data_IF_543400684059
#
_entry.id   IF_543400684059
#
_cell.length_a   1.000
_cell.length_b   1.000
_cell.length_c   1.000
_cell.angle_alpha   90.00
_cell.angle_beta   90.00
_cell.angle_gamma   90.00
#
_symmetry.space_group_name_H-M   'P 1'
#
loop_
_entity.id
_entity.type
_entity.pdbx_description
1 polymer ?
#
# COMPACT_ATOMS: atom_id res chain seq x y z
N UNK A 1 0.10 2.69 -4.45
CA UNK A 1 0.32 2.93 -5.82
C UNK A 1 0.04 2.24 -6.18
N UNK A 2 -1.10 2.28 -8.08
CA UNK A 2 -1.70 1.53 -8.63
C UNK A 2 -1.36 1.52 -10.23
N UNK A 3 -0.27 -0.08 -10.72
CA UNK A 3 0.10 0.10 -12.06
C UNK A 3 -1.42 -0.74 -12.88
N UNK A 4 -1.27 -0.20 -14.24
CA UNK A 4 -1.65 -1.37 -15.28
C UNK A 4 -1.31 -3.10 -14.66
N UNK A 5 -0.65 -3.76 -13.72
CA UNK A 5 -1.28 -4.99 -13.35
C UNK A 5 -2.37 -4.58 -12.16
N UNK A 6 -3.60 -3.67 -12.40
CA UNK A 6 -4.40 -3.61 -11.43
C UNK A 6 -5.45 -2.72 -12.45
N UNK A 7 -5.58 -1.56 -11.22
CA UNK A 7 -6.60 -0.40 -12.11
C UNK A 7 -5.74 0.98 -11.84
N UNK A 8 -4.52 1.01 -11.90
CA UNK A 8 -3.68 2.37 -12.27
C UNK A 8 -3.31 2.10 -13.76
N UNK A 9 -3.31 3.35 -13.89
CA UNK A 9 -2.85 3.71 -15.38
C UNK A 9 -1.06 3.77 -15.92
N UNK A 10 -0.49 3.71 -15.31
CA UNK A 10 0.75 3.97 -15.22
C UNK A 10 1.60 2.41 -14.97
N UNK A 11 2.45 2.19 -16.39
CA UNK A 11 3.07 1.04 -15.96
C UNK A 11 4.59 0.80 -14.99
N UNK A 12 4.98 -0.29 -14.38
CA UNK A 12 5.77 -0.63 -13.27
C UNK A 12 7.12 0.37 -13.78
N UNK A 13 7.86 0.16 -14.47
CA UNK A 13 8.61 1.35 -15.40
C UNK A 13 8.38 2.63 -15.82
N UNK A 14 7.28 3.22 -15.75
CA UNK A 14 6.79 5.00 -16.00
C UNK A 14 6.62 5.14 -14.82
N UNK A 15 6.32 4.72 -13.30
CA UNK A 15 6.06 4.75 -12.01
C UNK A 15 7.35 5.04 -11.72
N UNK A 16 8.28 3.85 -11.70
CA UNK A 16 9.88 4.11 -11.40
C UNK A 16 10.35 5.33 -11.83
N UNK A 17 10.34 5.38 -12.90
CA UNK A 17 10.68 7.13 -13.25
C UNK A 17 10.48 8.22 -12.88
N UNK A 18 9.75 7.69 -12.66
CA UNK A 18 8.35 9.41 -11.85
C UNK A 18 9.08 9.34 -10.30
N UNK A 19 9.53 8.12 -9.33
CA UNK A 19 10.15 8.15 -8.72
C UNK A 19 11.52 8.30 -8.56
N UNK A 20 12.23 8.20 -9.00
CA UNK A 20 13.30 8.93 -9.84
C UNK A 20 13.63 10.18 -9.62
N UNK A 21 12.52 10.78 -10.57
CA UNK A 21 12.58 12.29 -10.93
C UNK A 21 12.25 12.88 -10.25
N UNK A 22 11.63 12.40 -8.68
CA UNK A 22 11.40 13.41 -7.74
C UNK A 22 11.90 13.34 -6.92
N UNK A 23 13.06 12.62 -7.13
CA UNK A 23 14.29 11.99 -6.03
C UNK A 23 13.43 10.98 -4.54
N UNK A 24 12.75 10.15 -4.79
CA UNK A 24 11.82 9.20 -4.09
C UNK A 24 13.59 8.33 -3.39
N UNK A 25 13.47 8.20 -1.93
CA UNK A 25 14.62 7.09 -1.53
C UNK A 25 14.16 5.77 -1.01
N UNK A 26 12.80 5.57 -1.01
CA UNK A 26 11.93 4.24 -1.31
C UNK A 26 10.70 4.18 -1.79
N UNK A 27 10.08 3.19 -1.90
CA UNK A 27 8.73 3.36 -2.23
C UNK A 27 8.38 1.75 -2.04
N UNK A 28 7.14 1.49 -2.08
CA UNK A 28 6.06 0.19 -2.73
C UNK A 28 5.07 0.19 -3.49
N UNK A 29 4.92 -0.65 -4.35
CA UNK A 29 3.64 -0.52 -5.53
C UNK A 29 2.74 -1.84 -4.69
N UNK A 30 1.45 -0.79 -4.75
CA UNK A 30 0.62 -1.80 -3.68
C UNK A 30 -0.47 -2.01 -4.56
N UNK A 31 -0.64 -2.62 -5.64
CA UNK A 31 -1.19 -3.28 -6.86
C UNK A 31 -2.39 -3.79 -6.08
N UNK A 32 -3.46 -4.17 -6.86
CA UNK A 32 -4.81 -5.41 -5.93
C UNK A 32 -4.21 -6.59 -6.43
N UNK A 33 -4.33 -7.46 -5.11
CA UNK A 33 -4.46 -8.63 -5.32
C UNK A 33 -3.13 -9.43 -6.00
N UNK A 34 -1.77 -8.30 -6.60
CA UNK A 34 -0.67 -8.96 -7.41
C UNK A 34 0.34 -8.12 -7.31
N UNK A 35 1.48 -8.81 -7.02
CA UNK A 35 2.91 -8.38 -7.07
C UNK A 35 3.95 -8.44 -8.58
N UNK A 36 2.98 -8.37 -9.85
CA UNK A 36 3.36 -8.20 -10.88
C UNK A 36 4.10 -7.04 -11.17
N UNK A 37 3.72 -6.02 -10.58
CA UNK A 37 4.50 -4.79 -11.32
C UNK A 37 6.16 -4.67 -10.45
N UNK A 38 5.99 -5.46 -8.94
CA UNK A 38 7.07 -5.29 -7.97
C UNK A 38 7.94 -5.78 -8.93
N UNK A 39 7.72 -7.13 -9.24
CA UNK A 39 8.96 -7.89 -9.92
C UNK A 39 9.35 -7.30 -11.67
N UNK A 40 8.81 -6.10 -12.32
CA UNK A 40 8.68 -6.04 -13.05
C UNK A 40 9.50 -4.36 -12.82
N UNK A 41 9.18 -3.94 -11.87
CA UNK A 41 9.85 -2.66 -11.22
C UNK A 41 11.47 -3.10 -10.66
N UNK A 42 11.88 -4.34 -10.07
CA UNK A 42 12.40 -4.74 -9.59
C UNK A 42 14.02 -5.12 -10.65
N UNK A 43 12.98 -5.91 -11.97
CA UNK A 43 14.28 -6.03 -12.94
C UNK A 43 14.10 -4.70 -13.62
N UNK A 44 13.89 -3.85 -13.95
CA UNK A 44 13.77 -2.53 -15.01
C UNK A 44 14.63 -1.78 -13.81
N UNK A 45 14.87 -1.16 -12.01
CA UNK A 45 15.52 -1.21 -11.70
C UNK A 45 17.24 -1.72 -11.44
N UNK A 46 17.13 -3.11 -11.99
CA UNK A 46 18.04 -3.58 -11.91
C UNK A 46 19.25 -3.47 -13.04
N UNK A 47 18.42 -3.58 -14.10
CA UNK A 47 18.78 -3.03 -15.72
C UNK A 47 19.25 -1.58 -15.33
N UNK A 48 18.60 -0.55 -14.87
CA UNK A 48 19.15 1.19 -14.78
C UNK A 48 20.49 0.74 -13.82
N UNK A 49 20.59 0.24 -13.16
CA UNK A 49 21.94 0.22 -12.31
C UNK A 49 22.82 -0.69 -12.84
N UNK A 50 23.11 -1.52 -13.87
CA UNK A 50 23.64 -2.18 -14.84
C UNK A 50 24.44 -1.14 -15.67
N UNK A 51 23.24 -0.27 -16.30
CA UNK A 51 23.29 1.25 -17.38
C UNK A 51 24.25 2.03 -16.70
N UNK A 52 23.76 2.62 -15.92
CA UNK A 52 24.62 3.40 -14.68
C UNK A 52 24.56 3.33 -13.20
N UNK A 53 25.53 2.61 -12.78
CA UNK A 53 25.98 2.49 -11.13
C UNK A 53 25.89 3.76 -10.73
N UNK A 54 25.85 4.91 -11.35
CA UNK A 54 26.04 6.22 -10.40
C UNK A 54 24.05 7.02 -10.35
N UNK A 55 24.05 6.70 -10.85
CA UNK A 55 22.52 6.84 -10.98
C UNK A 55 21.66 6.61 -9.30
N UNK A 56 21.70 7.51 -8.29
CA UNK A 56 20.51 7.37 -7.40
C UNK A 56 19.42 6.38 -7.76
N UNK A 57 18.86 5.04 -7.88
CA UNK A 57 17.42 4.56 -7.58
C UNK A 57 17.08 4.56 -5.96
N UNK A 58 15.56 4.29 -6.10
CA UNK A 58 15.28 4.50 -4.94
C UNK A 58 15.03 2.71 -4.34
N UNK A 59 15.28 2.41 -3.54
CA UNK A 59 14.48 0.84 -2.50
C UNK A 59 13.15 0.30 -3.24
N UNK A 60 13.22 -0.65 -3.33
CA UNK A 60 11.93 -1.28 -3.67
C UNK A 60 11.59 -2.16 -2.77
N UNK A 61 10.45 -2.04 -1.83
CA UNK A 61 10.10 -2.93 -1.16
C UNK A 61 8.73 -3.76 -1.76
N UNK A 62 8.69 -4.97 -1.52
CA UNK A 62 7.57 -5.76 -2.00
C UNK A 62 6.10 -4.91 -1.41
N UNK A 63 5.08 -4.97 -2.27
CA UNK A 63 3.81 -4.07 -1.60
C UNK A 63 2.61 -5.14 -2.77
N UNK A 64 1.85 -4.98 -1.59
CA UNK A 64 0.43 -5.62 -2.37
C UNK A 64 -0.99 -4.50 -1.31
N UNK A 65 -1.88 -4.28 -2.03
CA UNK A 65 -3.24 -3.99 -1.42
C UNK A 65 -4.39 -4.91 -1.66
N UNK A 66 -4.95 -5.40 -0.30
CA UNK A 66 -5.72 -6.65 -0.41
C UNK A 66 -7.38 -6.07 0.00
N UNK A 67 -8.43 -6.44 -0.63
CA UNK A 67 -9.33 -5.81 -0.13
C UNK A 67 -10.16 -6.94 0.91
N UNK A 68 -10.23 -6.55 2.14
CA UNK A 68 -10.45 -7.16 2.93
C UNK A 68 -12.07 -6.95 3.70
N UNK A 69 -12.87 -7.89 4.68
CA UNK A 69 -13.94 -7.72 5.37
C UNK A 69 -13.28 -7.49 6.91
N UNK A 70 -14.09 -6.29 7.49
CA UNK A 70 -13.84 -5.71 8.74
C UNK A 70 -15.16 -5.46 9.51
N UNK A 71 -15.70 -6.98 10.19
CA UNK A 71 -17.02 -6.96 10.15
C UNK A 71 -18.00 -6.96 9.20
N UNK A 72 -19.04 -5.81 8.73
CA UNK A 72 -19.88 -5.63 7.75
C UNK A 72 -19.05 -4.76 6.68
N UNK A 73 -17.86 -4.14 6.57
CA UNK A 73 -17.47 -3.41 5.83
C UNK A 73 -16.23 -4.19 5.03
N UNK A 74 -16.54 -3.20 4.08
CA UNK A 74 -15.09 -3.75 2.92
C UNK A 74 -14.28 -2.54 3.11
N UNK A 75 -12.40 -3.19 3.72
CA UNK A 75 -11.36 -2.24 4.04
C UNK A 75 -10.32 -2.64 3.15
N UNK A 76 -9.27 -1.94 2.80
CA UNK A 76 -7.92 -2.30 2.28
C UNK A 76 -6.90 -2.26 3.01
N UNK A 77 -6.17 -3.65 3.03
CA UNK A 77 -5.05 -3.54 3.50
C UNK A 77 -3.80 -4.38 2.78
N UNK A 78 -2.95 -2.87 3.26
CA UNK A 78 -1.60 -2.90 2.95
C UNK A 78 -0.30 -3.93 3.25
N UNK A 79 -0.23 -4.66 2.52
CA UNK A 79 1.21 -5.52 2.88
C UNK A 79 2.38 -4.81 2.58
N UNK A 80 3.88 -4.54 3.44
CA UNK A 80 5.14 -4.44 2.76
C UNK A 80 6.41 -4.55 3.13
N UNK A 81 7.15 -5.43 2.34
CA UNK A 81 8.58 -5.94 2.57
C UNK A 81 7.86 -7.27 2.82
N UNK A 82 7.00 -8.23 2.56
CA UNK A 82 6.63 -9.57 2.84
C UNK A 82 7.58 -10.89 2.22
N UNK A 83 7.77 -11.78 2.20
CA UNK A 83 8.08 -12.35 1.12
C UNK A 83 6.92 -13.31 -0.06
N UNK A 84 6.80 -12.87 -0.97
CA UNK A 84 5.83 -12.98 -1.92
C UNK A 84 5.78 -14.70 -2.51
N UNK A 85 6.96 -15.36 -2.67
CA UNK A 85 7.08 -16.58 -2.53
C UNK A 85 5.93 -17.63 -0.90
N UNK A 86 6.05 -16.75 0.13
CA UNK A 86 5.89 -17.62 1.22
C UNK A 86 3.77 -18.12 0.98
N UNK A 87 3.86 -19.27 1.12
CA UNK A 87 2.34 -19.91 1.22
C UNK A 87 1.22 -19.52 1.76
N UNK A 88 1.16 -18.45 3.26
CA UNK A 88 0.58 -18.25 3.14
C UNK A 88 -0.29 -16.97 2.55
N UNK A 89 0.77 -15.87 1.95
CA UNK A 89 0.32 -14.54 1.21
C UNK A 89 -0.14 -15.28 -0.51
N UNK A 90 0.37 -16.29 -0.89
CA UNK A 90 0.29 -16.72 -2.38
C UNK A 90 -1.42 -16.62 -2.56
N UNK A 91 -2.48 -17.20 -1.58
CA UNK A 91 -3.90 -17.33 -2.32
C UNK A 91 -4.25 -15.23 -2.62
N UNK A 92 -3.34 -14.72 -1.80
CA UNK A 92 -4.45 -13.05 -1.73
C UNK A 92 -3.59 -12.34 -3.34
N UNK A 93 -2.56 -13.24 -4.05
CA UNK A 93 -1.75 -12.58 -4.83
C UNK A 93 -2.14 -12.74 -6.27
N UNK A 94 -3.56 -13.39 -6.48
CA UNK A 94 -4.09 -14.32 -7.39
C UNK A 94 -4.81 -13.20 -8.64
N UNK A 95 -4.25 -11.95 -8.14
CA UNK A 95 -5.10 -10.99 -9.57
C UNK A 95 -6.89 -10.79 -9.16
N UNK A 96 -6.84 -11.51 -8.06
CA UNK A 96 -8.38 -11.65 -7.51
C UNK A 96 -8.56 -11.28 -6.08
N UNK A 97 -9.92 -10.59 -6.22
CA UNK A 97 -10.03 -10.49 -4.60
C UNK A 97 -10.67 -11.59 -3.54
N UNK A 98 -10.02 -11.68 -2.64
CA UNK A 98 -10.82 -13.01 -2.07
C UNK A 98 -11.73 -13.10 -1.15
N UNK A 99 -12.56 -14.20 -1.19
CA UNK A 99 -13.85 -14.13 -1.13
C UNK A 99 -14.08 -15.38 0.38
N UNK A 100 -15.60 -14.81 0.70
CA UNK A 100 -16.05 -15.95 2.00
C UNK A 100 -14.56 -15.70 3.20
N UNK A 101 -14.56 -17.04 3.79
CA UNK A 101 -13.95 -16.43 5.08
C UNK A 101 -11.95 -16.23 4.67
N UNK A 102 -11.59 -16.45 4.03
CA UNK A 102 -10.58 -15.41 3.13
C UNK A 102 -10.43 -14.28 3.14
N UNK A 103 -11.51 -13.36 3.31
CA UNK A 103 -11.99 -12.16 2.88
C UNK A 103 -11.75 -11.06 4.43
N UNK A 104 -11.72 -11.98 5.67
CA UNK A 104 -11.70 -11.88 6.72
C UNK A 104 -10.31 -10.88 6.86
N UNK A 105 -10.46 -9.85 7.44
CA UNK A 105 -9.13 -8.73 7.50
C UNK A 105 -8.18 -9.73 8.81
N UNK A 106 -8.30 -10.15 9.82
CA UNK A 106 -7.54 -10.85 10.42
C UNK A 106 -6.86 -11.85 10.13
N UNK A 107 -7.29 -12.56 8.75
CA UNK A 107 -6.64 -13.79 8.03
C UNK A 107 -6.20 -13.07 6.84
N UNK A 108 -5.91 -11.96 6.54
CA UNK A 108 -5.23 -10.98 5.54
C UNK A 108 -3.71 -10.37 6.17
N UNK A 109 -4.13 -9.46 7.66
CA UNK A 109 -3.36 -9.44 8.69
C UNK A 109 -2.30 -10.74 9.05
N UNK A 110 -2.83 -11.74 9.21
CA UNK A 110 -1.93 -12.43 9.96
C UNK A 110 -1.34 -13.33 8.46
N UNK A 111 -1.61 -13.50 7.40
CA UNK A 111 -1.24 -13.70 6.21
C UNK A 111 -0.04 -13.49 5.85
N UNK A 112 0.32 -11.89 5.85
CA UNK A 112 1.04 -10.51 5.41
C UNK A 112 2.44 -11.00 7.02
N UNK A 113 1.94 -11.30 7.69
CA UNK A 113 2.72 -11.27 8.88
C UNK A 113 3.80 -12.46 8.95
N UNK A 114 2.93 -13.80 8.26
CA UNK A 114 3.45 -15.28 8.32
C UNK A 114 4.55 -14.87 6.88
N UNK A 115 4.25 -14.13 5.90
CA UNK A 115 5.11 -13.84 4.87
C UNK A 115 6.27 -12.93 5.45
N UNK A 116 6.40 -12.49 6.67
CA UNK A 116 7.27 -11.72 7.18
C UNK A 116 7.04 -9.82 6.76
N UNK A 117 5.88 -10.18 6.73
CA UNK A 117 6.02 -8.59 6.02
C UNK A 117 4.87 -7.48 6.78
N UNK A 118 5.22 -6.38 6.96
CA UNK A 118 4.65 -5.12 7.70
C UNK A 118 3.25 -5.07 7.63
N UNK A 119 1.87 -4.89 7.94
CA UNK A 119 0.56 -4.65 7.71
C UNK A 119 -0.40 -3.36 8.30
N UNK A 120 -0.76 -2.49 6.69
CA UNK A 120 -1.07 -0.94 7.24
C UNK A 120 -2.51 -1.24 7.00
N UNK A 121 -3.64 -0.40 7.39
CA UNK A 121 -5.11 0.13 7.49
C UNK A 121 -4.75 0.89 6.44
N UNK A 122 -5.19 1.03 5.20
CA UNK A 122 -5.40 2.14 3.94
C UNK A 122 -6.54 2.91 4.35
N UNK A 123 -5.82 3.87 3.94
CA UNK A 123 -6.81 5.72 3.93
C UNK A 123 -7.96 5.38 4.43
N UNK A 124 -8.16 5.26 5.87
CA UNK A 124 -9.00 4.99 7.11
C UNK A 124 -10.43 5.69 6.82
N UNK A 125 -9.78 6.86 6.64
CA UNK A 125 -11.39 8.11 6.50
C UNK A 125 -11.88 7.92 4.99
N UNK A 126 -11.55 7.00 4.03
CA UNK A 126 -12.46 6.76 3.02
C UNK A 126 -13.75 6.00 2.90
N UNK A 127 -14.07 5.38 4.18
CA UNK A 127 -14.96 4.27 4.49
C UNK A 127 -16.34 4.79 4.73
N UNK A 128 -17.16 3.92 4.84
CA UNK A 128 -18.04 4.53 5.59
C UNK A 128 -18.22 4.10 7.15
N UNK A 129 -17.26 4.02 7.74
CA UNK A 129 -16.76 4.26 9.09
C UNK A 129 -15.83 4.73 9.51
N UNK A 130 -16.05 5.83 10.42
CA UNK A 130 -14.73 6.63 10.71
C UNK A 130 -13.29 5.80 11.42
N UNK A 131 -12.12 6.27 10.78
CA UNK A 131 -10.89 5.83 11.58
C UNK A 131 -11.20 5.82 13.18
N UNK A 132 -12.01 6.50 14.04
CA UNK A 132 -12.07 6.20 15.17
C UNK A 132 -13.03 4.83 15.81
N UNK A 133 -13.52 4.58 14.91
CA UNK A 133 -14.05 2.95 14.75
C UNK A 133 -12.89 2.09 13.88
N UNK A 134 -12.66 2.01 12.85
CA UNK A 134 -11.31 0.91 12.36
C UNK A 134 -10.63 0.96 12.78
N UNK A 135 -9.86 1.66 13.21
CA UNK A 135 -7.87 1.84 13.56
C UNK A 135 -8.18 1.33 14.74
N UNK A 136 -9.15 1.49 16.04
CA UNK A 136 -9.19 0.10 17.28
C UNK A 136 -9.28 -1.25 16.52
N UNK A 137 -10.58 -1.38 16.20
CA UNK A 137 -10.86 -2.92 15.50
C UNK A 137 -9.47 -3.07 14.94
N UNK A 138 -8.96 -2.99 14.07
CA UNK A 138 -7.79 -3.79 13.33
C UNK A 138 -6.20 -3.69 14.44
N UNK A 139 -6.37 -2.63 15.76
CA UNK A 139 -5.20 -2.96 16.24
C UNK A 139 -5.43 -4.22 17.43
N UNK A 140 -6.86 -4.54 17.68
CA UNK A 140 -6.96 -5.72 18.15
C UNK A 140 -6.26 -7.05 17.13
N UNK A 141 -6.53 -6.92 15.76
CA UNK A 141 -5.57 -7.73 15.04
C UNK A 141 -4.23 -8.15 14.94
N UNK A 142 -3.61 -7.02 15.53
CA UNK A 142 -2.31 -6.92 15.46
C UNK A 142 -1.94 -6.16 14.02
N UNK A 143 -2.50 -5.29 13.86
CA UNK A 143 -1.97 -4.24 12.54
C UNK A 143 -0.69 -3.37 12.82
N UNK A 144 0.30 -2.98 12.07
CA UNK A 144 1.52 -2.42 11.93
C UNK A 144 1.37 -0.74 12.06
N UNK A 145 0.45 -0.79 11.47
CA UNK A 145 0.44 0.57 10.96
C UNK A 145 -0.66 1.17 10.34
N UNK A 146 -1.01 2.72 9.97
CA UNK A 146 -2.09 3.27 9.16
C UNK A 146 -1.48 4.09 8.37
N UNK A 147 -2.52 4.19 6.89
CA UNK A 147 -1.79 5.42 6.39
C UNK A 147 -2.38 6.43 6.75
N UNK A 148 -1.66 7.37 7.31
CA UNK A 148 -2.02 8.28 7.98
C UNK A 148 -1.53 9.81 7.19
N UNK A 149 -0.43 9.82 5.98
CA UNK A 149 -0.32 10.84 4.99
C UNK A 149 -1.56 10.67 3.75
N UNK A 150 -2.35 10.95 3.64
CA UNK A 150 -3.72 10.63 2.22
C UNK A 150 -4.14 11.85 1.69
N UNK A 151 -4.04 12.13 0.70
CA UNK A 151 -4.91 13.35 0.39
C UNK A 151 -6.25 12.77 -0.57
N UNK A 152 -7.00 12.99 0.60
CA UNK A 152 -8.39 12.70 0.71
C UNK A 152 -9.33 13.19 -0.78
N UNK A 153 -8.89 14.65 -0.68
CA UNK A 153 -9.36 15.61 -1.62
C UNK A 153 -9.03 15.63 -2.79
N UNK A 154 -8.21 14.85 -3.51
CA UNK A 154 -7.33 14.71 -4.69
C UNK A 154 -6.70 15.90 -5.34
N UNK A 155 -6.19 16.96 -4.34
CA UNK A 155 -5.41 18.13 -4.99
C UNK A 155 -4.31 18.26 -6.05
N UNK A 156 -4.11 19.19 -6.74
CA UNK A 156 -3.33 19.13 -8.14
C UNK A 156 -1.90 18.72 -7.75
N UNK A 157 -1.86 19.36 -6.96
CA UNK A 157 0.21 19.02 -6.12
C UNK A 157 -0.03 18.54 -4.71
N UNK A 158 0.54 16.79 -4.78
CA UNK A 158 -0.09 15.95 -3.70
C UNK A 158 0.28 16.88 -2.42
N UNK A 159 -0.97 16.69 -1.77
CA UNK A 159 -0.33 17.53 -0.01
C UNK A 159 -1.61 16.31 0.73
N UNK A 160 -1.40 16.26 1.84
CA UNK A 160 -1.85 15.07 2.84
C UNK A 160 -3.24 16.05 3.30
N UNK A 161 -4.36 15.47 3.45
CA UNK A 161 -5.59 16.29 4.03
C UNK A 161 -5.46 16.78 5.61
N UNK A 162 -4.78 17.99 5.94
CA UNK A 162 -4.71 18.17 7.08
C UNK A 162 -5.51 17.67 8.54
N UNK A 163 -6.63 17.52 8.62
CA UNK A 163 -7.86 17.74 9.20
C UNK A 163 -7.58 16.29 9.54
N UNK A 164 -7.62 14.99 8.21
CA UNK A 164 -8.17 13.58 8.61
C UNK A 164 -6.60 13.08 9.17
N UNK A 165 -5.37 13.92 8.67
CA UNK A 165 -4.03 13.44 8.89
C UNK A 165 -3.58 13.57 10.58
N UNK A 166 -4.63 14.89 11.12
CA UNK A 166 -4.25 15.20 12.81
C UNK A 166 -4.93 13.87 13.08
N UNK A 167 -6.26 13.98 13.04
CA UNK A 167 -6.99 12.31 13.63
C UNK A 167 -6.49 11.33 13.49
N UNK A 168 -5.94 10.78 12.76
CA UNK A 168 -5.09 9.19 12.88
C UNK A 168 -3.94 9.42 12.83
N UNK A 169 -3.38 10.47 13.23
CA UNK A 169 -1.86 10.54 14.04
C UNK A 169 -2.34 10.17 15.33
N UNK A 170 -3.09 10.66 16.03
CA UNK A 170 -3.82 10.81 17.14
C UNK A 170 -4.42 9.61 17.65
N UNK A 171 -4.93 8.95 16.90
CA UNK A 171 -5.57 7.44 16.51
C UNK A 171 -4.16 6.70 16.58
N UNK A 172 -2.98 6.58 15.71
CA UNK A 172 -2.01 5.97 15.65
C UNK A 172 -0.83 6.03 16.64
N UNK A 173 -0.94 7.17 17.66
CA UNK A 173 -0.36 7.02 18.36
C UNK A 173 -0.92 6.48 19.98
N UNK A 174 -2.62 6.50 20.00
CA UNK A 174 -2.80 5.84 21.23
C UNK A 174 -2.69 4.45 20.87
N UNK A 175 -2.55 3.76 19.62
CA UNK A 175 -3.08 2.46 19.45
C UNK A 175 -0.98 2.00 19.46
N UNK A 176 0.50 2.90 19.39
CA UNK A 176 1.62 2.11 18.55
C UNK A 176 1.82 2.25 17.69
N UNK A 177 1.06 2.22 16.82
CA UNK A 177 1.42 2.25 15.13
C UNK A 177 2.01 2.87 14.15
N UNK A 178 2.64 2.24 13.23
CA UNK A 178 3.65 3.45 12.76
C UNK A 178 2.37 4.06 11.76
N UNK A 179 2.84 5.25 11.11
CA UNK A 179 2.44 5.92 10.69
C UNK A 179 2.85 6.10 8.71
N UNK A 180 2.50 5.40 7.92
CA UNK A 180 2.72 5.81 6.27
C UNK A 180 2.16 6.60 5.73
N UNK A 181 2.31 7.05 4.30
CA UNK A 181 1.79 8.15 3.20
C UNK A 181 1.47 6.64 2.06
N UNK A 182 0.74 7.30 0.90
CA UNK A 182 0.55 6.84 0.00
C UNK A 182 0.01 7.68 -0.86
N UNK A 183 -0.42 7.58 -1.90
CA UNK A 183 -0.54 8.97 -3.11
C UNK A 183 -1.70 8.14 -3.82
N UNK A 184 -2.27 7.01 -3.48
CA UNK A 184 -3.12 6.37 -4.03
C UNK A 184 -3.51 6.36 -5.23
N UNK A 185 -2.44 6.26 -6.34
CA UNK A 185 -2.32 6.87 -7.76
C UNK A 185 -2.97 5.89 -8.55
N UNK A 186 -4.01 6.17 -9.52
CA UNK A 186 -4.54 5.46 -10.24
C UNK A 186 -4.56 5.98 -12.11
N UNK A 187 -3.95 7.34 -11.61
CA UNK A 187 -4.05 8.00 -13.01
C UNK A 187 -1.97 8.13 -13.62
N UNK A 188 -1.77 8.87 -14.23
CA UNK A 188 -0.71 8.64 -14.88
C UNK A 188 0.29 10.24 -14.75
N UNK A 189 0.50 10.53 -12.93
CA UNK A 189 1.03 11.11 -11.87
C UNK A 189 1.36 10.15 -10.77
N UNK A 190 2.04 10.05 -10.36
CA UNK A 190 2.73 9.44 -9.12
C UNK A 190 2.18 9.90 -7.78
N UNK A 191 1.75 11.34 -8.37
CA UNK A 191 1.46 12.55 -7.21
C UNK A 191 0.09 12.96 -7.18
N UNK A 192 -0.65 12.21 -8.09
CA UNK A 192 -1.81 12.42 -8.04
C UNK A 192 -2.98 10.95 -8.08
N UNK A 193 -3.85 11.12 -7.54
CA UNK A 193 -4.71 9.90 -7.62
C UNK A 193 -5.23 9.38 -8.48
N UNK A 194 -6.00 10.55 -8.81
CA UNK A 194 -6.49 10.41 -10.27
C UNK A 194 -6.14 11.13 -11.25
#
# INVERSE_FOLDING_TARGET
MHTTASDGKLTSSSLVQQAIAIGLQGLAITDHHSVDSYRKAEQYLSDLSLEDPTQPIPHLWTGVEITSKLSEIEVHILGYGFNPEHPSIKPYLQGEKPQGENAAAKLVIDSIHQAGGLVVLAHPERYRRSASQLIPAVAEFGIDGVETYYAYNNPKIWQPSPRQTQQVQELAKKYSLYNTCGTDTHGLSLLQRI
#
